data_IF_510861701612
#
_entry.id   IF_510861701612
#
_cell.length_a   1.000
_cell.length_b   1.000
_cell.length_c   1.000
_cell.angle_alpha   90.00
_cell.angle_beta   90.00
_cell.angle_gamma   90.00
#
_symmetry.space_group_name_H-M   'P 1'
#
loop_
_entity.id
_entity.type
_entity.pdbx_description
1 polymer ?
#
# COMPACT_ATOMS: atom_id res chain seq x y z
N UNK A 1 10.01 7.51 -12.63
CA UNK A 1 9.76 6.28 -11.82
C UNK A 1 10.55 6.75 -10.47
N UNK A 2 9.43 6.04 -9.48
CA UNK A 2 9.70 6.42 -8.18
C UNK A 2 10.37 5.11 -7.86
N UNK A 3 10.92 5.31 -6.48
CA UNK A 3 11.50 4.10 -6.23
C UNK A 3 10.78 3.66 -5.21
N UNK A 4 10.19 2.60 -4.64
CA UNK A 4 9.25 1.90 -3.86
C UNK A 4 10.05 0.25 -3.38
N UNK A 5 10.12 0.10 -2.04
CA UNK A 5 10.76 -0.81 -1.48
C UNK A 5 9.73 -2.15 -1.96
N UNK A 6 10.35 -3.41 -1.92
CA UNK A 6 9.57 -4.39 -2.42
C UNK A 6 8.95 -4.93 -0.79
N UNK A 7 7.67 -5.44 -1.02
CA UNK A 7 7.15 -5.97 0.12
C UNK A 7 7.59 -6.77 1.29
N UNK A 8 8.71 -7.23 0.85
CA UNK A 8 9.80 -8.32 2.27
C UNK A 8 10.27 -7.01 2.85
N UNK A 9 10.92 -6.25 1.93
CA UNK A 9 12.04 -4.89 2.44
C UNK A 9 11.09 -3.99 3.24
N UNK A 10 9.99 -3.71 3.31
CA UNK A 10 9.00 -3.07 3.57
C UNK A 10 8.73 -3.84 5.48
N UNK A 11 8.38 -5.35 5.22
CA UNK A 11 8.37 -6.16 6.33
C UNK A 11 10.00 -5.65 7.28
N UNK A 12 10.90 -6.14 6.39
CA UNK A 12 12.13 -6.37 7.21
C UNK A 12 12.40 -5.11 7.77
N UNK A 13 12.01 -3.61 7.30
CA UNK A 13 12.15 -2.63 8.18
C UNK A 13 11.58 -2.27 8.84
N UNK A 14 10.28 -2.11 9.35
CA UNK A 14 9.70 -2.37 10.36
C UNK A 14 9.95 -3.07 11.33
N UNK A 15 10.41 -4.70 11.35
CA UNK A 15 10.67 -5.33 12.50
C UNK A 15 12.15 -5.19 12.98
N UNK A 16 13.16 -5.12 11.78
CA UNK A 16 14.25 -4.32 12.40
C UNK A 16 13.86 -2.79 13.30
N UNK A 17 13.50 -2.34 13.36
CA UNK A 17 13.01 -0.99 14.23
C UNK A 17 12.22 -1.72 15.07
N UNK A 18 11.64 -2.31 15.10
CA UNK A 18 10.92 -3.10 16.65
C UNK A 18 9.38 -2.52 16.46
N UNK A 19 9.04 -2.93 15.25
CA UNK A 19 7.72 -2.93 14.73
C UNK A 19 7.19 -4.77 14.40
N UNK A 20 6.17 -4.64 15.20
CA UNK A 20 4.89 -6.13 14.43
C UNK A 20 3.76 -5.29 13.51
N UNK A 21 4.50 -5.93 12.01
CA UNK A 21 2.98 -5.65 11.37
C UNK A 21 1.67 -6.33 11.40
N UNK A 22 0.90 -5.82 11.55
CA UNK A 22 -0.17 -6.49 11.84
C UNK A 22 -1.41 -6.56 10.60
N UNK A 23 -1.27 -5.68 10.01
CA UNK A 23 -1.80 -5.75 8.84
C UNK A 23 -1.27 -5.28 7.05
N UNK A 24 -1.62 -5.81 6.19
CA UNK A 24 -1.43 -4.69 4.39
C UNK A 24 -2.87 -4.82 4.34
N UNK A 25 -3.29 -3.50 3.94
CA UNK A 25 -4.75 -3.11 3.03
C UNK A 25 -4.06 -2.85 2.00
N UNK A 26 -4.12 -3.33 0.63
CA UNK A 26 -4.14 -3.45 -0.51
C UNK A 26 -5.80 -2.51 -1.01
N UNK A 27 -5.48 -1.45 -1.28
CA UNK A 27 -7.06 -0.48 -1.28
C UNK A 27 -7.55 -0.76 -2.69
N UNK A 28 -8.90 -0.73 -2.84
CA UNK A 28 -9.28 -0.68 -3.59
C UNK A 28 -10.67 0.11 -4.20
N UNK A 29 -11.01 0.66 -5.25
CA UNK A 29 -12.13 2.53 -5.15
C UNK A 29 -12.96 1.57 -4.89
N UNK A 30 -14.21 2.37 -4.49
CA UNK A 30 -15.64 2.12 -4.64
C UNK A 30 -15.95 2.13 -5.86
N UNK A 31 -16.94 1.48 -6.45
CA UNK A 31 -17.99 1.33 -7.58
C UNK A 31 -18.08 2.99 -8.36
N UNK A 32 -18.59 3.65 -7.32
CA UNK A 32 -18.84 4.86 -7.53
C UNK A 32 -17.71 6.27 -7.87
N UNK A 33 -16.05 5.29 -7.12
CA UNK A 33 -15.49 6.65 -6.75
C UNK A 33 -14.78 7.06 -8.00
N UNK A 34 -13.97 8.10 -8.29
CA UNK A 34 -13.56 9.10 -9.08
C UNK A 34 -12.00 9.73 -8.99
N UNK A 35 -10.82 9.42 -9.84
CA UNK A 35 -9.33 9.75 -9.50
C UNK A 35 -9.52 11.14 -10.31
N UNK A 36 -8.52 11.76 -9.42
CA UNK A 36 -7.94 12.98 -10.15
C UNK A 36 -6.29 12.57 -10.39
N UNK A 37 -6.18 11.06 -10.49
CA UNK A 37 -4.62 10.91 -11.46
C UNK A 37 -4.85 9.75 -12.15
N UNK A 38 -5.68 10.43 -13.22
CA UNK A 38 -5.67 9.18 -14.14
C UNK A 38 -4.52 8.88 -15.31
N UNK A 39 -3.57 9.21 -15.34
CA UNK A 39 -2.37 8.63 -15.72
C UNK A 39 -1.19 7.87 -15.18
N UNK A 40 -1.77 8.09 -13.66
CA UNK A 40 -0.71 7.06 -12.50
C UNK A 40 -1.52 6.01 -12.44
N UNK A 41 -2.94 5.87 -12.22
CA UNK A 41 -3.27 4.97 -11.77
C UNK A 41 -4.92 5.07 -12.01
N UNK A 42 -4.75 4.58 -13.46
CA UNK A 42 -6.45 4.62 -13.86
C UNK A 42 -7.58 3.59 -12.82
N UNK A 43 -8.76 4.07 -12.68
CA UNK A 43 -9.61 3.60 -12.31
C UNK A 43 -10.10 2.18 -12.57
N UNK A 44 -9.75 1.90 -13.88
CA UNK A 44 -9.81 0.45 -14.50
C UNK A 44 -8.53 -0.67 -14.08
N UNK A 45 -7.91 -0.13 -14.00
CA UNK A 45 -6.06 -0.29 -13.50
C UNK A 45 -6.14 -0.53 -12.00
N UNK A 46 -6.88 0.35 -11.13
CA UNK A 46 -7.14 0.42 -9.27
C UNK A 46 -8.36 -0.73 -9.12
N UNK A 47 -9.24 -1.35 -10.10
CA UNK A 47 -10.03 -1.87 -9.53
C UNK A 47 -9.74 -2.97 -9.80
N UNK A 48 -8.86 -4.06 -10.37
CA UNK A 48 -8.05 -5.09 -10.93
C UNK A 48 -6.69 -5.30 -9.83
N UNK A 49 -6.00 -3.95 -10.08
CA UNK A 49 -4.71 -3.81 -9.33
C UNK A 49 -4.68 -2.85 -7.97
N UNK A 50 -3.79 -3.33 -6.82
CA UNK A 50 -3.72 -2.44 -5.98
C UNK A 50 -2.61 -0.79 -6.74
N UNK A 51 -3.41 0.04 -6.34
CA UNK A 51 -2.78 1.43 -6.76
C UNK A 51 -1.82 1.97 -5.42
N UNK A 52 -2.07 1.62 -4.24
CA UNK A 52 -1.80 2.21 -3.03
C UNK A 52 -1.42 1.21 -2.30
N UNK A 53 -0.94 0.77 -1.17
CA UNK A 53 -1.09 0.45 0.46
C UNK A 53 -0.66 0.61 1.56
N UNK A 54 -1.53 0.48 2.43
CA UNK A 54 -1.26 0.85 4.06
C UNK A 54 -0.81 -0.18 4.67
N UNK A 55 0.34 -0.24 5.36
CA UNK A 55 0.99 -0.69 6.58
C UNK A 55 0.32 -0.36 7.87
N UNK A 56 -0.01 -1.48 8.27
CA UNK A 56 -0.73 -1.18 9.86
C UNK A 56 0.41 -1.81 10.43
N UNK A 57 0.99 -0.91 11.62
CA UNK A 57 2.60 -1.38 12.46
C UNK A 57 1.79 -1.20 13.98
N UNK A 58 2.10 -2.06 15.04
CA UNK A 58 2.14 -1.49 16.27
C UNK A 58 3.58 -1.41 16.59
N UNK A 59 3.90 -0.90 17.11
CA UNK A 59 5.65 -0.52 17.47
C UNK A 59 5.46 -1.64 19.07
N UNK A 60 6.63 -2.46 19.19
CA UNK A 60 6.92 -3.28 20.08
C UNK A 60 7.88 -2.55 21.04
N UNK A 61 6.91 -3.13 22.78
CA UNK A 61 7.57 -2.12 23.94
C UNK A 61 9.20 -2.30 23.99
#
# INVERSE_FOLDING_TARGET
MDFQLPYGEWIRLFRRHGFTVEDLIELRPAPSARTTYPWFAPLEWARRYPAENIWVVRREG
#
